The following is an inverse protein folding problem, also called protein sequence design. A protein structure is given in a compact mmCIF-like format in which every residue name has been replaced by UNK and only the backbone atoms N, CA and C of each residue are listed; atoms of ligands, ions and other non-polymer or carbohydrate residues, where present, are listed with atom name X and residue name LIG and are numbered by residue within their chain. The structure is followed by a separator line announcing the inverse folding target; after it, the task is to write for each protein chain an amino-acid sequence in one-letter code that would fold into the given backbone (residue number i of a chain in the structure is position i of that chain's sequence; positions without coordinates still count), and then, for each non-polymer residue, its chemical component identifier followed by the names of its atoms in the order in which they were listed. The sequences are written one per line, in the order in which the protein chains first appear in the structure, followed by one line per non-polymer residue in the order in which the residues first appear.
data_IF_541718653703
#
_entry.id   IF_541718653703
#
_cell.length_a   1.000
_cell.length_b   1.000
_cell.length_c   1.000
_cell.angle_alpha   90.00
_cell.angle_beta   90.00
_cell.angle_gamma   90.00
#
_symmetry.space_group_name_H-M   'P 1'
#
loop_
_entity.id
_entity.type
_entity.pdbx_description
1 polymer ?
#
# COMPACT_ATOMS: atom_id res chain seq x y z
N UNK A 1 13.79 -17.11 6.47
CA UNK A 1 13.87 -17.73 5.48
C UNK A 1 15.25 -17.22 4.16
N UNK A 2 16.18 -17.95 4.00
CA UNK A 2 17.19 -16.92 2.67
C UNK A 2 15.97 -17.06 1.61
N UNK A 3 15.85 -15.69 0.85
CA UNK A 3 15.37 -16.20 -0.71
C UNK A 3 16.17 -16.09 -1.66
N UNK A 4 17.16 -16.34 -1.63
CA UNK A 4 17.97 -16.26 -2.48
C UNK A 4 18.31 -17.49 -3.34
N UNK A 5 18.11 -17.54 -4.72
CA UNK A 5 17.92 -17.61 -5.98
C UNK A 5 16.20 -17.82 -6.11
N UNK A 6 15.75 -17.25 -5.18
CA UNK A 6 14.11 -17.23 -5.38
C UNK A 6 13.56 -16.66 -6.63
N UNK A 7 12.71 -17.22 -7.03
CA UNK A 7 12.16 -16.72 -7.79
C UNK A 7 10.57 -16.20 -7.66
N UNK A 8 10.20 -14.91 -7.65
CA UNK A 8 9.57 -14.00 -7.29
C UNK A 8 8.37 -13.23 -8.08
N UNK A 9 7.13 -13.49 -8.29
CA UNK A 9 6.27 -12.83 -8.76
C UNK A 9 5.41 -11.56 -8.01
N UNK A 10 5.73 -10.58 -8.59
CA UNK A 10 4.85 -9.09 -7.49
C UNK A 10 4.09 -8.81 -8.83
N UNK A 11 2.74 -9.06 -8.50
CA UNK A 11 1.56 -8.74 -9.02
C UNK A 11 1.00 -7.21 -7.99
N UNK A 12 0.63 -6.11 -9.39
CA UNK A 12 1.20 -4.77 -9.21
C UNK A 12 2.05 -4.33 -8.54
N UNK A 13 3.16 -4.73 -9.14
CA UNK A 13 4.86 -4.33 -9.47
C UNK A 13 4.95 -3.12 -10.07
N UNK A 14 4.40 -2.39 -10.77
CA UNK A 14 4.53 -1.13 -11.58
C UNK A 14 3.90 0.02 -10.70
N UNK A 15 3.10 -0.39 -9.67
CA UNK A 15 2.18 0.79 -9.45
C UNK A 15 2.98 1.61 -8.04
N UNK A 16 2.38 2.12 -7.32
CA UNK A 16 2.93 3.00 -6.21
C UNK A 16 3.95 2.33 -5.54
N UNK A 17 2.99 1.31 -4.61
CA UNK A 17 4.03 0.70 -3.45
C UNK A 17 4.54 -0.53 -4.33
N UNK A 18 4.32 -1.07 -5.24
CA UNK A 18 5.16 -2.17 -6.11
C UNK A 18 6.28 -2.02 -6.66
N UNK A 19 6.77 -0.85 -7.37
CA UNK A 19 7.46 -0.19 -7.45
C UNK A 19 8.97 -0.13 -6.73
N UNK A 20 8.63 0.41 -5.25
CA UNK A 20 9.26 0.30 -4.30
C UNK A 20 9.71 -1.35 -3.55
N UNK A 21 8.77 -2.38 -3.50
CA UNK A 21 8.96 -3.90 -3.54
C UNK A 21 9.72 -4.21 -4.29
N UNK A 22 9.94 -4.00 -5.78
CA UNK A 22 10.58 -4.46 -6.74
C UNK A 22 12.10 -3.93 -6.65
N UNK A 23 11.68 -3.12 -6.16
CA UNK A 23 13.68 -2.28 -5.86
C UNK A 23 13.72 -3.10 -4.34
N UNK A 24 12.97 -3.21 -3.60
CA UNK A 24 13.91 -3.68 -2.43
C UNK A 24 14.07 -5.12 -2.74
N UNK A 25 13.34 -6.21 -3.19
CA UNK A 25 13.41 -7.18 -3.69
C UNK A 25 15.06 -7.42 -4.49
N UNK A 26 15.55 -6.43 -5.44
CA UNK A 26 16.68 -6.43 -6.11
C UNK A 26 17.77 -6.10 -5.49
N UNK A 27 17.59 -5.60 -4.09
CA UNK A 27 19.01 -5.61 -3.22
C UNK A 27 19.14 -6.79 -2.33
N UNK A 28 18.23 -8.04 -2.37
CA UNK A 28 18.36 -9.16 -1.80
C UNK A 28 18.94 -10.64 -2.97
N UNK A 29 19.70 -11.41 -2.73
CA UNK A 29 19.90 -12.21 -3.79
C UNK A 29 18.98 -13.52 -4.26
N UNK A 30 18.12 -12.48 -4.34
CA UNK A 30 16.95 -13.15 -5.67
C UNK A 30 17.40 -13.86 -7.05
N UNK A 31 16.71 -15.00 -7.55
CA UNK A 31 17.25 -15.27 -8.65
C UNK A 31 16.35 -14.58 -9.84
N UNK A 32 14.84 -14.01 -9.46
CA UNK A 32 14.03 -13.84 -10.61
C UNK A 32 13.50 -12.75 -9.96
N UNK A 33 12.90 -11.36 -10.38
CA UNK A 33 11.49 -10.86 -10.11
C UNK A 33 10.79 -10.62 -11.44
N UNK A 34 9.67 -11.42 -11.59
CA UNK A 34 8.74 -11.17 -12.67
C UNK A 34 7.54 -9.95 -11.69
N UNK A 35 7.41 -8.90 -13.03
CA UNK A 35 6.22 -7.81 -12.65
C UNK A 35 4.89 -8.13 -13.42
N UNK A 36 4.27 -8.51 -12.69
CA UNK A 36 2.46 -8.42 -13.35
C UNK A 36 1.90 -7.82 -13.01
N UNK A 37 1.39 -6.86 -14.07
CA UNK A 37 0.68 -5.76 -14.16
C UNK A 37 0.23 -5.22 -15.32
N UNK A 38 -1.26 -4.77 -14.70
CA UNK A 38 -1.92 -4.34 -16.20
C UNK A 38 -1.67 -3.14 -16.80
N UNK A 39 -1.01 -2.15 -15.47
CA UNK A 39 -1.01 -1.09 -15.91
C UNK A 39 -2.10 0.32 -16.08
N UNK A 40 -3.54 -0.31 -15.29
CA UNK A 40 -4.10 0.67 -15.08
C UNK A 40 -3.92 1.96 -14.62
N UNK A 41 -3.29 1.70 -13.39
CA UNK A 41 -2.62 3.13 -12.46
C UNK A 41 -1.16 2.55 -12.52
N UNK A 42 -0.15 1.59 -12.71
CA UNK A 42 1.24 1.35 -12.75
C UNK A 42 1.26 1.86 -13.78
N UNK A 43 3.41 2.49 -13.57
CA UNK A 43 3.79 3.21 -14.57
C UNK A 43 5.39 2.62 -15.56
N UNK A 44 5.44 2.22 -16.10
CA UNK A 44 6.41 1.85 -16.92
C UNK A 44 7.69 2.38 -16.71
N UNK A 45 7.58 3.68 -16.26
CA UNK A 45 8.78 4.80 -16.04
C UNK A 45 9.14 4.51 -14.56
N UNK A 46 7.87 3.81 -13.74
CA UNK A 46 8.45 4.04 -12.43
C UNK A 46 9.54 2.48 -12.19
N UNK A 47 9.53 1.59 -13.49
CA UNK A 47 10.27 0.57 -13.31
C UNK A 47 11.96 1.04 -13.87
N UNK A 48 11.90 2.45 -14.18
CA UNK A 48 13.41 2.25 -15.27
C UNK A 48 14.30 1.54 -14.53
N UNK A 49 14.79 2.11 -13.20
CA UNK A 49 15.85 1.30 -12.55
C UNK A 49 15.93 0.47 -12.31
N UNK A 50 14.98 -0.60 -12.21
CA UNK A 50 14.98 -2.09 -11.38
C UNK A 50 14.82 -3.05 -12.88
N UNK A 51 14.55 -2.47 -14.11
CA UNK A 51 14.25 -2.95 -15.26
C UNK A 51 15.67 -3.06 -15.98
N UNK A 52 17.07 -2.28 -15.62
CA UNK A 52 18.25 -2.38 -15.50
C UNK A 52 18.92 -3.37 -15.20
N UNK A 53 18.01 -4.17 -13.82
CA UNK A 53 18.55 -5.39 -13.36
C UNK A 53 18.33 -6.50 -14.35
N UNK A 54 19.33 -7.03 -14.96
CA UNK A 54 18.79 -8.55 -15.67
C UNK A 54 17.98 -9.81 -14.92
N UNK A 55 17.72 -9.67 -13.65
CA UNK A 55 16.93 -10.79 -13.07
C UNK A 55 15.20 -9.76 -12.94
N UNK A 56 15.27 -8.41 -13.37
CA UNK A 56 13.79 -8.19 -13.25
C UNK A 56 13.22 -8.13 -15.15
N UNK A 57 12.11 -8.21 -14.70
CA UNK A 57 11.34 -8.15 -16.01
C UNK A 57 9.98 -7.96 -15.74
N UNK A 58 8.99 -7.62 -16.90
CA UNK A 58 7.80 -7.63 -16.69
C UNK A 58 6.88 -9.19 -17.61
N UNK A 59 5.98 -9.50 -17.04
CA UNK A 59 5.32 -10.43 -17.59
C UNK A 59 4.56 -9.78 -18.87
N UNK A 60 5.07 -10.79 -19.56
CA UNK A 60 4.75 -9.97 -21.47
C UNK A 60 2.99 -9.59 -21.91
N UNK A 61 2.38 -10.62 -21.31
CA UNK A 61 0.92 -10.30 -21.77
C UNK A 61 0.22 -10.38 -20.47
N UNK A 62 -0.93 -9.13 -20.17
CA UNK A 62 -1.86 -9.14 -19.75
C UNK A 62 -1.50 -8.24 -18.38
N UNK A 63 -2.06 -8.78 -17.10
CA UNK A 63 -1.42 -8.44 -16.09
C UNK A 63 -2.85 -8.38 -15.14
N UNK A 64 -4.02 -8.31 -15.41
CA UNK A 64 -5.27 -8.52 -14.96
C UNK A 64 -5.67 -9.48 -13.85
N UNK A 65 -5.47 -9.71 -12.79
CA UNK A 65 -5.80 -10.74 -11.96
C UNK A 65 -7.08 -11.56 -11.93
N UNK A 66 -7.71 -10.92 -12.85
CA UNK A 66 -9.57 -11.59 -13.44
C UNK A 66 -9.20 -12.87 -13.99
N UNK A 67 -8.01 -12.08 -15.29
CA UNK A 67 -7.77 -13.64 -16.41
C UNK A 67 -6.79 -14.83 -15.56
N UNK A 68 -7.39 -15.62 -14.97
CA UNK A 68 -7.30 -16.74 -14.26
C UNK A 68 -6.16 -17.44 -14.97
N UNK A 69 -6.35 -17.50 -16.32
CA UNK A 69 -5.33 -18.28 -17.45
C UNK A 69 -4.08 -17.55 -17.63
N UNK A 70 -4.12 -16.33 -17.50
CA UNK A 70 -2.60 -15.53 -17.72
C UNK A 70 -1.90 -15.54 -16.45
N UNK A 71 -2.65 -15.18 -15.56
CA UNK A 71 -2.25 -15.62 -13.93
C UNK A 71 -1.69 -16.46 -13.62
N UNK A 72 -2.34 -17.85 -13.97
CA UNK A 72 -1.71 -18.90 -13.89
C UNK A 72 -0.48 -19.29 -14.69
N UNK A 73 -0.37 -19.20 -15.89
CA UNK A 73 0.97 -19.08 -16.68
C UNK A 73 2.48 -17.91 -15.62
N UNK A 74 1.77 -16.91 -15.46
CA UNK A 74 2.75 -15.85 -14.81
C UNK A 74 3.32 -16.77 -13.62
N UNK A 75 2.71 -17.47 -12.84
CA UNK A 75 2.61 -18.41 -11.21
C UNK A 75 3.72 -19.26 -11.87
N UNK A 76 3.75 -19.71 -12.94
CA UNK A 76 4.84 -20.88 -13.54
C UNK A 76 5.98 -20.88 -12.94
N UNK A 77 6.39 -21.95 -11.96
CA UNK A 77 7.65 -22.01 -11.37
C UNK A 77 8.41 -21.12 -10.45
N UNK A 78 7.11 -20.13 -10.00
CA UNK A 78 7.11 -19.22 -9.05
C UNK A 78 7.67 -19.95 -7.73
N UNK A 79 8.33 -19.04 -6.80
CA UNK A 79 8.89 -19.33 -5.66
C UNK A 79 7.88 -18.74 -4.64
N UNK A 80 7.77 -17.78 -4.93
CA UNK A 80 7.37 -16.34 -3.73
C UNK A 80 5.96 -15.16 -4.79
N UNK A 81 5.11 -14.79 -4.02
CA UNK A 81 3.96 -14.45 -4.45
C UNK A 81 4.11 -12.92 -3.60
N UNK A 82 4.15 -11.64 -4.30
CA UNK A 82 3.30 -10.40 -3.34
C UNK A 82 2.59 -9.70 -4.28
N UNK A 83 1.49 -9.61 -3.74
CA UNK A 83 0.41 -9.55 -4.40
C UNK A 83 -0.41 -8.22 -3.44
N UNK A 84 -0.08 -6.78 -4.78
CA UNK A 84 -0.46 -5.38 -4.22
C UNK A 84 -2.08 -4.75 -5.26
N UNK A 85 -2.04 -5.66 -6.11
CA UNK A 85 -3.23 -5.89 -7.01
C UNK A 85 -4.33 -5.27 -6.12
N UNK A 86 -5.16 -4.38 -6.49
CA UNK A 86 -6.45 -3.78 -5.63
C UNK A 86 -7.04 -2.61 -6.17
N UNK A 87 -8.18 -2.32 -6.43
CA UNK A 87 -8.69 -1.58 -6.83
C UNK A 87 -8.79 -0.92 -5.59
N UNK A 88 -8.56 0.78 -5.65
CA UNK A 88 -8.50 1.40 -4.27
C UNK A 88 -9.77 1.94 -3.87
N UNK A 89 -9.91 2.30 -3.00
CA UNK A 89 -10.67 3.27 -1.75
C UNK A 89 -11.98 4.17 -2.58
N UNK A 90 -11.58 5.14 -3.24
CA UNK A 90 -12.56 6.03 -3.71
C UNK A 90 -13.35 5.44 -4.87
N UNK A 91 -12.40 4.50 -6.18
CA UNK A 91 -13.13 3.93 -7.09
C UNK A 91 -13.85 2.70 -6.74
N UNK A 92 -13.46 1.92 -5.24
CA UNK A 92 -14.67 1.32 -4.66
C UNK A 92 -16.13 1.65 -4.61
N UNK A 93 -15.92 3.24 -4.03
CA UNK A 93 -17.45 3.71 -3.53
C UNK A 93 -18.27 4.18 -5.44
N UNK A 94 -17.22 4.69 -6.25
CA UNK A 94 -18.02 5.05 -7.84
C UNK A 94 -17.93 3.63 -8.69
N UNK A 95 -17.13 2.30 -8.20
CA UNK A 95 -17.90 1.30 -9.04
C UNK A 95 -17.58 -0.03 -8.61
N UNK A 96 -18.42 0.09 -7.58
CA UNK A 96 -18.33 -1.60 -6.60
C UNK A 96 -18.59 -2.70 -6.96
N UNK A 97 -18.85 -2.78 -8.16
CA UNK A 97 -19.42 -4.46 -9.30
C UNK A 97 -17.65 -4.42 -9.40
N UNK A 98 -17.43 -3.25 -10.42
CA UNK A 98 -15.57 -3.96 -10.49
C UNK A 98 -14.59 -3.88 -9.45
N UNK A 99 -15.24 -3.37 -8.14
CA UNK A 99 -14.43 -3.39 -7.05
C UNK A 99 -14.38 -4.98 -6.29
N UNK A 100 -15.49 -5.25 -6.72
CA UNK A 100 -15.69 -6.75 -6.21
C UNK A 100 -15.48 -8.10 -7.38
N UNK A 101 -15.49 -7.63 -8.57
CA UNK A 101 -14.36 -8.23 -9.39
C UNK A 101 -13.02 -8.53 -9.26
N UNK A 102 -12.12 -7.24 -9.16
CA UNK A 102 -10.95 -6.87 -8.70
C UNK A 102 -10.61 -7.47 -7.31
N UNK A 103 -11.03 -6.73 -6.20
CA UNK A 103 -10.32 -7.02 -4.92
C UNK A 103 -11.12 -8.29 -4.50
N UNK A 104 -12.08 -8.88 -4.73
CA UNK A 104 -13.12 -9.88 -4.18
C UNK A 104 -12.53 -11.35 -5.08
N UNK A 105 -13.19 -11.50 -6.33
CA UNK A 105 -12.49 -12.47 -7.34
C UNK A 105 -11.40 -12.57 -7.96
N UNK A 106 -10.76 -11.39 -8.28
CA UNK A 106 -9.54 -11.32 -8.38
C UNK A 106 -8.35 -11.75 -7.47
N UNK A 107 -8.40 -11.87 -6.78
CA UNK A 107 -8.21 -12.10 -5.16
C UNK A 107 -8.05 -13.54 -5.00
N UNK A 108 -9.41 -14.11 -5.19
CA UNK A 108 -9.42 -15.42 -5.12
C UNK A 108 -8.42 -16.22 -6.19
N UNK A 109 -8.54 -15.66 -7.06
CA UNK A 109 -7.74 -16.61 -8.45
C UNK A 109 -6.47 -16.33 -7.85
N UNK A 110 -5.92 -15.48 -7.42
CA UNK A 110 -4.64 -15.33 -6.47
C UNK A 110 -4.39 -16.23 -5.87
N UNK A 111 -5.02 -16.66 -5.28
CA UNK A 111 -5.02 -17.46 -4.02
C UNK A 111 -5.26 -19.29 -4.68
N UNK A 112 -5.90 -19.51 -5.33
CA UNK A 112 -5.97 -20.77 -5.93
C UNK A 112 -4.75 -21.31 -6.79
N UNK A 113 -4.73 -19.75 -7.48
CA UNK A 113 -3.26 -20.15 -8.27
C UNK A 113 -2.38 -20.20 -7.58
N UNK A 114 -1.68 -19.92 -6.43
CA UNK A 114 -0.87 -19.91 -5.51
C UNK A 114 -0.91 -21.48 -4.96
N UNK A 115 -2.35 -21.88 -4.59
CA UNK A 115 -2.16 -23.55 -4.26
C UNK A 115 -1.69 -24.31 -5.40
N UNK A 116 -2.52 -24.07 -6.45
CA UNK A 116 -2.34 -24.91 -7.80
C UNK A 116 -0.46 -24.91 -7.65
N UNK A 117 -0.08 -24.32 -7.94
CA UNK A 117 1.76 -24.11 -8.54
C UNK A 117 2.87 -24.57 -7.18
N UNK A 118 2.12 -24.72 -5.26
CA UNK A 118 2.49 -24.76 -4.39
C UNK A 118 3.37 -23.49 -4.02
N UNK A 119 3.06 -22.64 -4.23
CA UNK A 119 3.74 -21.21 -3.82
C UNK A 119 3.96 -20.96 -2.20
N UNK A 120 5.23 -21.15 -1.78
CA UNK A 120 5.70 -21.43 -0.83
C UNK A 120 5.58 -20.11 0.34
N UNK A 121 4.93 -18.78 0.12
CA UNK A 121 4.33 -17.96 0.79
C UNK A 121 3.94 -16.74 -0.23
N UNK A 122 2.87 -16.78 -0.18
CA UNK A 122 1.80 -14.78 -0.46
C UNK A 122 1.77 -14.32 0.84
N UNK A 123 2.90 -13.23 0.00
CA UNK A 123 2.47 -11.74 1.00
C UNK A 123 1.76 -10.91 -0.01
N UNK A 124 0.72 -10.17 0.60
CA UNK A 124 -0.87 -9.85 0.42
C UNK A 124 -1.21 -8.56 1.17
N UNK A 125 -1.50 -7.13 0.18
CA UNK A 125 -1.65 -6.00 1.00
C UNK A 125 -3.24 -5.97 1.47
N UNK A 126 -3.18 -5.89 2.93
CA UNK A 126 -4.27 -5.40 3.32
C UNK A 126 -4.68 -4.26 3.31
N UNK A 127 -5.07 -3.69 4.21
CA UNK A 127 -5.73 -2.18 4.87
C UNK A 127 -5.96 -2.19 6.05
N UNK A 128 -5.56 -0.51 6.36
CA UNK A 128 -6.34 -0.43 8.03
C UNK A 128 -7.44 -0.12 7.86
N UNK A 129 -8.20 0.00 6.58
CA UNK A 129 -9.27 0.14 6.04
C UNK A 129 -10.40 -0.91 6.20
N UNK A 130 -9.93 -2.11 7.19
CA UNK A 130 -10.72 -3.27 7.57
C UNK A 130 -11.02 -2.88 8.88
N UNK A 131 -10.32 -1.90 9.77
CA UNK A 131 -10.78 -1.71 11.11
C UNK A 131 -12.24 -0.52 11.20
N UNK A 132 -12.17 0.76 10.34
CA UNK A 132 -12.93 1.35 10.06
C UNK A 132 -12.32 2.78 10.91
N UNK A 133 -13.14 3.54 11.53
CA UNK A 133 -12.61 4.37 12.48
C UNK A 133 -12.35 3.54 14.17
N UNK A 134 -11.54 3.57 14.83
CA UNK A 134 -10.95 3.03 16.10
C UNK A 134 -11.73 3.21 16.81
N UNK A 135 -12.50 1.96 17.49
CA UNK A 135 -13.22 1.62 19.14
C UNK A 135 -11.95 1.58 20.08
N UNK A 136 -10.83 1.83 19.74
CA UNK A 136 -9.73 1.28 20.93
C UNK A 136 -8.16 2.11 20.17
N UNK A 137 -7.01 2.66 20.44
CA UNK A 137 -5.59 2.88 20.28
C UNK A 137 -4.92 2.47 21.51
N UNK A 138 -3.75 2.62 20.53
CA UNK A 138 -3.33 2.21 19.05
C UNK A 138 -4.21 0.49 18.73
N UNK A 139 -4.94 0.60 17.77
CA UNK A 139 -5.23 -0.65 17.18
C UNK A 139 -4.83 -1.85 16.76
N UNK A 140 -4.98 -3.22 17.95
CA UNK A 140 -3.74 -4.31 17.56
C UNK A 140 -4.33 -4.96 16.40
N UNK A 141 -3.71 -6.03 16.07
CA UNK A 141 -4.79 -6.70 14.75
C UNK A 141 -6.02 -7.68 15.24
N UNK A 142 -6.01 -7.72 16.56
CA UNK A 142 -7.28 -8.14 17.36
C UNK A 142 -8.38 -6.75 17.59
N UNK A 143 -8.41 -5.65 17.26
CA UNK A 143 -9.50 -4.38 17.35
C UNK A 143 -10.70 -5.23 16.19
N UNK A 144 -11.57 -5.14 16.64
CA UNK A 144 -12.98 -5.12 15.90
C UNK A 144 -13.05 -4.28 14.03
N UNK A 145 -13.48 -5.32 13.37
CA UNK A 145 -14.04 -4.84 12.22
C UNK A 145 -14.77 -4.08 12.66
N UNK A 146 -14.66 -2.44 12.24
CA UNK A 146 -16.06 -1.50 12.09
C UNK A 146 -15.84 -0.53 10.96
N UNK A 147 -15.71 -1.68 9.85
CA UNK A 147 -15.23 -0.94 8.33
C UNK A 147 -17.27 -0.73 8.14
N UNK A 148 -17.24 0.63 7.23
CA UNK A 148 -18.76 1.17 6.55
C UNK A 148 -18.10 1.70 5.21
N UNK A 149 -17.27 0.84 4.72
CA UNK A 149 -16.94 1.02 2.74
C UNK A 149 -16.76 -0.22 2.17
N UNK A 150 -17.00 0.10 0.59
CA UNK A 150 -16.40 -1.35 0.21
C UNK A 150 -15.16 -1.68 -0.31
N UNK A 151 -14.27 -0.90 0.06
CA UNK A 151 -12.45 -1.35 -0.07
C UNK A 151 -12.02 -2.15 1.17
N UNK A 152 -12.81 -1.23 2.52
CA UNK A 152 -12.50 -2.51 3.66
C UNK A 152 -12.82 -3.38 3.65
N UNK A 153 -14.68 -3.55 3.48
CA UNK A 153 -15.33 -5.07 3.07
C UNK A 153 -14.75 -5.73 1.99
N UNK A 154 -14.21 -5.23 1.04
CA UNK A 154 -13.30 -6.60 0.46
C UNK A 154 -11.99 -6.82 0.55
N UNK A 155 -11.04 -5.83 1.33
CA UNK A 155 -9.75 -6.15 2.50
C UNK A 155 -10.55 -7.45 3.50
N UNK A 156 -11.19 -7.24 3.99
CA UNK A 156 -11.79 -8.34 5.29
C UNK A 156 -11.87 -9.33 4.13
N UNK A 157 -13.12 -9.49 3.58
CA UNK A 157 -13.11 -10.77 2.64
C UNK A 157 -11.81 -11.22 2.19
N UNK A 158 -10.94 -10.40 1.85
CA UNK A 158 -9.32 -11.24 1.47
C UNK A 158 -8.91 -12.20 2.17
N UNK A 159 -8.64 -11.53 3.63
CA UNK A 159 -8.07 -11.94 4.70
C UNK A 159 -8.88 -13.25 5.40
N UNK A 160 -10.22 -13.57 4.63
CA UNK A 160 -11.48 -14.24 5.49
C UNK A 160 -10.78 -15.83 4.32
N UNK A 161 -11.02 -15.40 3.48
CA UNK A 161 -10.51 -16.36 2.19
C UNK A 161 -9.26 -16.86 2.56
N UNK A 162 -8.33 -15.78 2.53
CA UNK A 162 -6.86 -16.60 2.86
C UNK A 162 -6.68 -17.80 4.19
N UNK A 163 -7.49 -16.82 4.98
CA UNK A 163 -7.20 -18.14 6.34
C UNK A 163 -8.13 -19.05 6.01
N UNK A 164 -8.94 -19.44 5.21
CA UNK A 164 -9.88 -20.63 5.17
C UNK A 164 -8.65 -21.73 3.75
N UNK A 165 -7.91 -20.58 2.86
CA UNK A 165 -6.96 -21.26 1.85
C UNK A 165 -5.91 -21.97 3.03
N UNK A 166 -5.37 -21.15 3.50
CA UNK A 166 -4.28 -22.00 4.48
C UNK A 166 -4.87 -23.02 5.72
N UNK A 167 -5.89 -23.12 6.28
CA UNK A 167 -6.44 -23.93 6.79
C UNK A 167 -6.82 -25.40 6.05
N UNK A 168 -7.62 -24.79 4.82
CA UNK A 168 -7.59 -25.92 4.27
C UNK A 168 -6.63 -26.89 3.29
N UNK A 169 -5.70 -25.79 2.47
CA UNK A 169 -4.45 -26.14 2.00
C UNK A 169 -3.00 -26.08 2.69
N UNK A 170 -3.18 -25.69 3.39
CA UNK A 170 -1.91 -25.07 3.95
C UNK A 170 -0.81 -23.97 3.46
N UNK A 171 -1.70 -22.98 2.87
CA UNK A 171 -1.35 -21.82 1.70
C UNK A 171 -0.93 -21.19 2.94
N UNK A 172 0.75 -20.90 3.20
CA UNK A 172 1.53 -19.72 4.13
C UNK A 172 1.22 -18.59 2.92
N UNK A 173 0.53 -17.46 4.16
CA UNK A 173 0.10 -16.38 3.96
C UNK A 173 0.33 -15.46 4.68
N UNK A 174 0.44 -14.40 4.46
CA UNK A 174 0.63 -12.97 5.35
C UNK A 174 -0.14 -11.88 5.06
N UNK A 175 -0.82 -11.27 5.76
CA UNK A 175 -1.86 -10.13 5.18
C UNK A 175 -1.09 -8.57 5.96
N UNK A 176 -0.69 -7.86 4.95
CA UNK A 176 0.00 -6.85 5.79
C UNK A 176 -0.92 -5.46 5.53
N UNK A 177 -1.45 -5.58 6.82
CA UNK A 177 -2.45 -3.76 7.02
C UNK A 177 -1.69 -2.43 6.76
N UNK A 178 -1.21 -2.37 5.86
CA UNK A 178 -0.88 -0.65 5.97
C UNK A 178 -1.90 0.38 6.29
N UNK A 179 -1.31 1.54 6.71
CA UNK A 179 -1.68 2.46 7.81
C UNK A 179 -1.70 3.09 6.72
N UNK A 180 -1.34 4.85 6.59
CA UNK A 180 -1.75 5.71 5.87
C UNK A 180 -0.42 5.83 4.53
N UNK A 181 0.00 5.07 3.50
CA UNK A 181 1.25 4.82 3.23
C UNK A 181 1.31 6.45 2.15
N UNK A 182 2.50 7.01 2.20
CA UNK A 182 2.79 8.05 1.16
C UNK A 182 4.37 8.21 0.66
N UNK A 183 4.18 8.78 -0.28
CA UNK A 183 5.78 8.75 -1.13
C UNK A 183 5.58 8.89 -2.69
N UNK A 184 6.95 8.77 -3.04
CA UNK A 184 7.19 8.98 -4.70
C UNK A 184 6.34 7.42 -5.05
N UNK A 185 5.96 8.36 -6.57
CA UNK A 185 4.96 7.65 -7.36
C UNK A 185 3.17 7.46 -6.98
N UNK A 186 3.22 8.30 -6.00
CA UNK A 186 1.78 7.89 -5.34
C UNK A 186 1.09 9.40 -6.81
N UNK A 187 -0.37 8.59 -6.87
CA UNK A 187 -0.81 9.43 -7.76
C UNK A 187 -0.96 10.85 -7.75
N UNK A 188 -0.33 11.91 -8.33
CA UNK A 188 -0.58 13.61 -8.40
C UNK A 188 -1.49 14.26 -8.63
N UNK A 189 -2.90 13.25 -9.39
CA UNK A 189 -2.98 14.11 -10.26
C UNK A 189 -4.65 13.70 -10.14
N UNK A 190 -4.87 12.77 -9.58
CA UNK A 190 -5.96 12.00 -9.99
C UNK A 190 -6.97 12.66 -8.79
N UNK A 191 -8.06 13.50 -9.14
CA UNK A 191 -9.58 13.33 -8.23
C UNK A 191 -9.67 12.96 -6.77
N UNK A 192 -8.77 11.58 -6.72
CA UNK A 192 -8.90 11.01 -5.56
C UNK A 192 -7.23 10.31 -4.97
N UNK A 193 -6.70 11.74 -5.10
CA UNK A 193 -5.03 11.61 -4.31
C UNK A 193 -5.41 11.38 -2.92
N UNK A 194 -4.37 10.80 -2.07
CA UNK A 194 -4.47 11.06 -0.68
C UNK A 194 -4.41 12.50 -0.17
N UNK A 195 -4.12 12.80 1.49
CA UNK A 195 -4.10 13.76 1.84
C UNK A 195 -2.65 15.02 1.58
N UNK A 196 -1.66 13.97 1.26
CA UNK A 196 -0.26 14.43 1.41
C UNK A 196 0.11 15.39 -0.11
N UNK A 197 -0.18 14.33 -1.24
CA UNK A 197 -0.28 14.84 -2.33
C UNK A 197 -1.43 16.34 -2.71
N UNK A 198 -2.50 15.99 -2.21
CA UNK A 198 -3.15 17.11 -2.01
C UNK A 198 -2.66 18.37 -1.84
N UNK A 199 -2.12 18.66 -0.49
CA UNK A 199 -1.37 19.71 0.02
C UNK A 199 -0.12 19.85 -0.62
N UNK A 200 0.15 19.21 -0.94
CA UNK A 200 1.71 19.23 -1.54
C UNK A 200 1.20 20.34 -3.11
N UNK A 201 0.28 19.70 -3.62
CA UNK A 201 0.10 20.07 -4.92
C UNK A 201 -0.53 21.67 -4.82
N UNK A 202 -1.61 22.27 -3.80
CA UNK A 202 -2.12 23.45 -3.38
C UNK A 202 -0.92 24.14 -3.19
N UNK A 203 0.23 24.21 -2.07
CA UNK A 203 1.56 24.91 -1.75
C UNK A 203 2.25 25.31 -3.03
N UNK A 204 2.63 23.79 -3.92
CA UNK A 204 3.17 24.49 -4.88
C UNK A 204 2.52 25.15 -6.01
N UNK A 205 1.21 25.03 -5.71
CA UNK A 205 0.73 26.27 -7.01
C UNK A 205 0.28 27.53 -6.37
N UNK A 206 1.21 27.52 -4.63
CA UNK A 206 1.09 28.90 -4.28
C UNK A 206 -0.26 29.64 -3.48
N UNK A 207 -1.32 28.09 -3.69
CA UNK A 207 -2.78 28.38 -3.24
C UNK A 207 -2.85 27.93 -1.29
N UNK A 208 -3.62 28.46 -0.58
CA UNK A 208 -3.74 28.10 0.97
C UNK A 208 -4.36 26.49 1.12
N UNK A 209 -3.54 25.59 1.45
CA UNK A 209 -4.18 24.37 2.04
C UNK A 209 -5.66 24.16 2.83
N UNK A 210 -6.55 23.28 2.24
CA UNK A 210 -7.66 23.36 2.56
C UNK A 210 -7.42 21.85 3.57
N UNK A 211 -8.45 22.05 4.88
CA UNK A 211 -8.63 20.82 6.15
C UNK A 211 -9.75 21.14 6.04
N UNK A 212 -10.28 20.26 5.51
CA UNK A 212 -12.42 20.02 6.07
C UNK A 212 -11.96 19.29 7.66
N UNK A 213 -13.29 20.06 8.81
CA UNK A 213 -12.85 20.18 10.22
C UNK A 213 -12.09 21.60 10.20
N UNK A 214 -12.05 20.74 11.68
CA UNK A 214 -11.05 21.21 12.71
C UNK A 214 -9.70 21.06 12.10
N UNK A 215 -9.02 20.06 11.58
CA UNK A 215 -7.81 19.34 11.35
C UNK A 215 -7.20 18.50 12.30
N UNK A 216 -8.07 18.25 13.67
CA UNK A 216 -7.79 17.08 14.56
C UNK A 216 -8.03 15.81 14.39
N UNK A 217 -8.48 15.39 13.44
CA UNK A 217 -8.16 14.19 12.75
C UNK A 217 -7.31 13.38 12.91
N UNK A 218 -6.57 12.34 13.30
CA UNK A 218 -5.18 11.68 12.78
C UNK A 218 -4.75 10.31 12.38
N UNK A 219 -4.15 9.97 11.92
CA UNK A 219 -3.51 8.82 11.47
C UNK A 219 -2.07 8.76 11.48
N UNK A 220 -1.91 7.48 11.14
CA UNK A 220 -0.18 7.28 11.08
C UNK A 220 0.16 7.38 9.81
N UNK A 221 1.10 8.13 9.25
CA UNK A 221 0.99 8.40 8.23
C UNK A 221 2.61 7.45 7.83
N UNK A 222 3.20 6.33 7.32
CA UNK A 222 3.86 5.49 6.74
C UNK A 222 4.21 5.94 5.42
N UNK A 223 5.51 6.07 5.42
CA UNK A 223 6.61 6.18 4.32
C UNK A 223 6.64 4.95 3.49
N UNK A 224 6.56 4.71 2.32
CA UNK A 224 6.34 3.72 0.95
C UNK A 224 8.36 2.80 1.04
N UNK A 225 9.03 3.28 1.13
CA UNK A 225 10.27 2.51 1.30
C UNK A 225 10.51 1.47 3.06
N UNK A 226 9.35 2.22 3.96
CA UNK A 226 9.28 1.16 4.65
C UNK A 226 8.15 0.13 4.56
N UNK A 227 7.42 0.86 3.81
CA UNK A 227 6.26 -0.54 3.44
C UNK A 227 7.09 -1.63 2.72
N UNK A 228 7.63 -1.11 1.25
CA UNK A 228 8.57 -2.20 0.74
C UNK A 228 9.34 -2.81 1.51
N UNK A 229 10.21 -2.06 2.35
CA UNK A 229 10.82 -3.42 3.00
C UNK A 229 10.11 -4.31 4.11
N UNK A 230 9.15 -3.56 4.66
CA UNK A 230 7.90 -5.09 5.32
C UNK A 230 7.41 -5.60 4.71
N UNK A 231 7.36 -5.91 3.34
CA UNK A 231 6.89 -7.03 2.13
C UNK A 231 8.00 -7.63 1.97
N UNK A 232 9.38 -7.35 2.09
CA UNK A 232 10.45 -8.15 1.94
C UNK A 232 10.76 -8.84 3.41
N UNK A 233 10.92 -8.43 4.64
CA UNK A 233 10.77 -8.69 5.44
C UNK A 233 9.64 -9.64 6.26
N UNK A 234 8.83 -9.59 5.86
CA UNK A 234 7.29 -10.69 5.74
C UNK A 234 7.64 -11.92 5.01
N UNK A 235 8.08 -11.69 3.39
CA UNK A 235 8.68 -13.04 2.86
C UNK A 235 9.59 -13.35 3.93
N UNK A 236 10.88 -12.55 4.30
CA UNK A 236 12.09 -13.65 4.52
C UNK A 236 11.93 -14.12 5.94
N UNK A 237 10.78 -13.68 6.92
CA UNK A 237 9.96 -14.37 8.10
C UNK A 237 9.80 -16.04 7.95
N UNK A 238 9.80 -16.29 8.83
CA UNK A 238 9.67 -17.99 9.35
C UNK A 238 8.46 -17.73 9.44
N UNK A 239 7.36 -17.07 9.86
CA UNK A 239 5.68 -17.00 9.85
C UNK A 239 5.07 -17.53 9.44
N UNK A 240 4.31 -18.79 8.76
CA UNK A 240 3.58 -19.17 8.14
C UNK A 240 2.25 -18.54 7.54
N UNK A 241 1.84 -18.08 8.90
CA UNK A 241 0.31 -16.98 8.48
C UNK A 241 -0.28 -16.25 9.35
N UNK A 242 -0.53 -15.33 8.83
CA UNK A 242 -0.96 -14.15 9.93
C UNK A 242 -1.32 -12.60 9.38
N UNK A 243 -1.99 -12.16 10.04
CA UNK A 243 -1.95 -10.49 9.74
C UNK A 243 -1.68 -9.51 10.47
N UNK A 244 -0.55 -8.63 10.08
CA UNK A 244 0.13 -7.15 10.72
C UNK A 244 0.11 -6.41 10.34
N UNK A 245 -0.44 -5.07 11.02
CA UNK A 245 -0.53 -3.52 10.93
C UNK A 245 1.44 -3.52 10.78
N UNK A 246 0.91 -2.46 9.74
CA UNK A 246 2.41 -1.99 8.87
C UNK A 246 1.92 -0.41 9.07
N UNK A 247 2.71 0.38 9.96
CA UNK A 247 2.58 1.53 10.64
C UNK A 247 3.86 2.14 11.15
N UNK A 248 3.40 3.10 11.82
CA UNK A 248 5.03 3.44 12.39
C UNK A 248 4.80 3.99 14.44
N UNK A 249 2.95 3.65 14.08
CA UNK A 249 2.53 4.12 15.60
C UNK A 249 2.22 5.31 16.26
N UNK A 250 2.83 6.55 15.18
CA UNK A 250 3.11 7.72 15.54
C UNK A 250 1.67 8.51 15.34
N UNK A 251 0.60 9.02 16.01
CA UNK A 251 -0.31 9.73 15.81
C UNK A 251 0.28 11.31 15.16
N UNK A 252 -0.67 11.34 14.11
CA UNK A 252 0.04 12.75 13.27
C UNK A 252 -1.50 13.23 13.18
N UNK A 253 -1.86 14.60 13.41
CA UNK A 253 -3.14 14.91 13.03
C UNK A 253 -3.20 15.82 11.73
N UNK A 254 -4.14 16.11 10.45
CA UNK A 254 -4.25 16.74 9.45
C UNK A 254 -3.77 18.50 9.63
N UNK A 255 -3.45 18.95 10.65
CA UNK A 255 -3.19 20.12 10.98
C UNK A 255 -1.59 19.94 11.14
N UNK A 256 -1.19 18.89 12.33
CA UNK A 256 0.52 19.19 12.03
C UNK A 256 1.04 18.42 10.81
N UNK A 257 0.61 17.43 10.12
CA UNK A 257 0.78 17.02 8.84
C UNK A 257 0.94 18.27 7.51
N UNK A 258 0.08 19.26 7.82
CA UNK A 258 -0.29 20.64 7.20
C UNK A 258 0.89 21.49 7.40
N UNK A 259 1.30 21.57 8.74
CA UNK A 259 1.88 23.09 8.99
C UNK A 259 3.11 22.16 9.00
N UNK A 260 3.83 21.03 9.18
CA UNK A 260 5.21 20.02 8.89
C UNK A 260 5.22 20.39 7.16
N UNK A 261 4.20 20.28 6.46
CA UNK A 261 4.85 20.48 4.93
C UNK A 261 4.69 22.16 4.35
N UNK A 262 4.32 22.91 4.93
CA UNK A 262 4.67 24.53 4.96
C UNK A 262 5.95 24.91 5.56
N UNK A 263 6.09 24.22 6.22
CA UNK A 263 7.68 24.20 7.00
C UNK A 263 9.24 24.34 6.51
N UNK A 264 8.46 23.03 5.65
CA UNK A 264 9.68 22.16 4.79
C UNK A 264 9.80 23.05 3.58
N UNK A 265 8.32 23.11 3.14
CA UNK A 265 8.11 24.14 1.51
C UNK A 265 8.59 26.21 1.95
N UNK A 266 8.97 26.29 3.17
CA UNK A 266 9.62 27.15 3.54
C UNK A 266 8.43 28.20 3.01
N UNK A 267 7.04 27.87 3.29
CA UNK A 267 5.72 28.94 2.78
C UNK A 267 5.17 29.30 3.74
N UNK A 268 4.82 30.96 3.63
CA UNK A 268 4.20 31.61 4.47
C UNK A 268 2.51 31.32 4.21
N UNK A 269 2.24 30.33 3.52
CA UNK A 269 0.45 30.06 3.54
C UNK A 269 0.05 30.24 4.09
N UNK A 270 -1.17 30.56 5.02
CA UNK A 270 -2.20 30.02 5.57
C UNK A 270 -3.43 29.22 5.21
N UNK A 271 -3.19 27.86 6.53
CA UNK A 271 -4.27 27.01 6.34
C UNK A 271 -5.71 27.83 6.50
N UNK A 272 -6.27 26.99 5.90
CA UNK A 272 -8.36 27.21 5.41
C UNK A 272 -8.75 26.34 5.94
N UNK A 273 -10.13 26.52 6.46
CA UNK A 273 -11.23 24.62 6.74
C UNK A 273 -12.24 25.61 6.91
N UNK A 274 -12.65 24.24 6.04
CA UNK A 274 -14.04 24.03 5.43
C UNK A 274 -14.89 23.22 6.66
N UNK A 275 -16.15 23.37 7.00
CA UNK A 275 -16.90 22.11 7.37
C UNK A 275 -16.73 20.90 6.80
N UNK A 276 -17.13 19.73 6.83
CA UNK A 276 -17.01 18.39 5.92
C UNK A 276 -18.56 18.50 5.34
N UNK A 277 -18.38 18.17 4.12
CA UNK A 277 -19.75 17.73 3.44
C UNK A 277 -20.73 16.38 4.48
N UNK A 278 -21.57 16.10 3.65
CA UNK A 278 -22.63 14.95 4.48
C UNK A 278 -22.16 13.81 4.22
N UNK A 279 -21.46 13.85 3.44
CA UNK A 279 -21.11 12.20 2.56
C UNK A 279 -19.68 12.41 2.95
N UNK A 280 -18.90 13.29 3.63
CA UNK A 280 -17.37 13.20 4.21
C UNK A 280 -17.82 13.08 5.61
N UNK A 281 -18.64 13.55 5.99
CA UNK A 281 -18.67 13.20 7.26
C UNK A 281 -19.41 11.62 7.70
N UNK A 282 -20.33 10.92 7.02
CA UNK A 282 -20.61 9.72 6.90
C UNK A 282 -19.37 8.65 6.92
N UNK A 283 -18.56 9.13 5.82
CA UNK A 283 -17.04 8.24 5.59
C UNK A 283 -16.15 8.50 6.63
N UNK A 284 -16.54 9.21 7.69
CA UNK A 284 -15.28 10.26 8.88
C UNK A 284 -14.37 8.99 9.23
N UNK A 285 -13.24 9.04 9.04
CA UNK A 285 -12.11 7.93 10.03
C UNK A 285 -11.52 9.22 11.07
N UNK A 286 -11.88 9.01 12.62
CA UNK A 286 -11.54 10.30 13.16
C UNK A 286 -9.98 10.17 13.54
N UNK A 287 -9.85 8.76 13.81
CA UNK A 287 -8.46 8.26 14.39
C UNK A 287 -8.33 6.80 13.70
N UNK A 288 -6.60 6.51 13.23
CA UNK A 288 -6.09 5.42 12.49
C UNK A 288 -5.11 5.37 12.59
N UNK A 289 -4.48 4.68 13.81
CA UNK A 289 -3.31 4.24 14.76
C UNK A 289 -2.88 2.82 14.59
N UNK A 290 -2.52 2.59 14.12
CA UNK A 290 -1.75 0.91 14.17
C UNK A 290 -0.78 0.42 15.29
N UNK A 291 -0.69 -0.73 16.24
CA UNK A 291 0.16 -1.07 16.91
C UNK A 291 1.04 -2.10 15.81
N UNK A 292 2.45 -1.79 16.00
CA UNK A 292 3.36 -2.20 15.43
C UNK A 292 4.22 -3.33 15.70
N UNK A 293 3.87 -4.32 17.15
CA UNK A 293 4.36 -4.69 18.24
C UNK A 293 4.53 -5.92 17.24
N UNK A 294 3.55 -6.22 16.94
CA UNK A 294 3.46 -7.73 16.34
C UNK A 294 3.76 -7.93 15.37
N UNK A 295 4.23 -7.12 14.35
CA UNK A 295 5.12 -6.80 12.99
C UNK A 295 6.59 -6.81 13.43
N UNK A 296 7.03 -6.23 14.17
CA UNK A 296 8.32 -6.26 14.89
C UNK A 296 8.73 -7.28 15.68
N UNK A 297 7.97 -7.78 16.35
CA UNK A 297 8.20 -8.92 16.58
C UNK A 297 8.24 -10.37 15.54
N UNK A 298 7.34 -10.64 15.18
CA UNK A 298 7.04 -11.74 14.38
C UNK A 298 8.01 -11.72 12.52
N UNK A 299 8.08 -10.67 12.66
CA UNK A 299 7.97 -9.93 11.04
C UNK A 299 9.54 -9.17 10.58
N UNK A 300 10.03 -8.67 12.14
CA UNK A 300 11.69 -8.02 12.02
C UNK A 300 11.37 -7.37 11.72
N UNK A 301 10.20 -6.20 11.51
CA UNK A 301 9.65 -4.97 11.00
C UNK A 301 10.13 -4.03 11.76
N UNK A 302 10.61 -2.99 11.19
CA UNK A 302 11.10 -1.52 12.18
C UNK A 302 11.22 -0.36 10.68
N UNK A 303 10.35 0.51 11.11
CA UNK A 303 10.53 1.83 10.21
C UNK A 303 11.49 2.67 10.47
N UNK A 304 12.00 3.16 9.42
CA UNK A 304 12.80 3.73 9.33
C UNK A 304 13.45 5.44 9.07
N UNK A 305 11.77 5.71 8.41
CA UNK A 305 11.48 7.51 8.17
C UNK A 305 10.87 7.73 9.31
N UNK A 306 10.95 8.90 9.77
CA UNK A 306 10.23 9.70 10.81
C UNK A 306 9.40 10.36 9.48
N UNK A 307 8.21 11.04 9.85
CA UNK A 307 7.08 11.80 8.94
C UNK A 307 7.55 12.93 8.35
N UNK A 308 9.08 13.93 8.75
CA UNK A 308 9.52 14.61 8.23
C UNK A 308 10.79 14.15 7.19
N UNK A 309 11.15 13.12 7.61
CA UNK A 309 12.54 12.87 6.72
C UNK A 309 11.48 12.06 5.26
N UNK A 310 10.76 11.20 5.59
CA UNK A 310 9.54 10.92 4.39
C UNK A 310 9.14 12.08 3.43
N UNK A 311 8.87 12.84 4.35
CA UNK A 311 8.14 14.02 3.01
C UNK A 311 9.35 15.33 2.54
N UNK A 312 10.63 15.12 3.51
CA UNK A 312 11.97 16.19 2.66
C UNK A 312 12.19 15.22 1.70
N UNK A 313 12.63 13.48 1.20
CA UNK A 313 12.89 12.84 0.17
C UNK A 313 11.43 13.09 -0.95
N UNK A 314 10.00 13.26 -0.47
CA UNK A 314 8.85 13.04 -1.06
C UNK A 314 9.21 14.57 -1.90
N UNK A 315 9.43 15.71 -1.26
CA UNK A 315 9.57 16.75 -1.95
C UNK A 315 10.92 16.91 -2.94
N UNK A 316 11.58 16.22 -2.06
CA UNK A 316 13.08 16.15 -3.58
C UNK A 316 12.97 15.38 -4.47
N UNK A 317 12.02 14.35 -4.53
CA UNK A 317 11.57 13.94 -5.83
C UNK A 317 10.60 14.60 -6.45
N UNK A 318 9.66 15.66 -5.90
CA UNK A 318 9.20 16.03 -6.59
C UNK A 318 9.47 17.44 -7.27
N UNK A 319 10.31 18.05 -6.89
CA UNK A 319 11.69 18.70 -7.53
C UNK A 319 12.21 17.96 -8.72
N UNK A 320 12.81 17.30 -8.36
CA UNK A 320 13.94 16.14 -9.22
C UNK A 320 13.17 15.48 -10.53
N UNK A 321 12.01 15.56 -10.31
CA UNK A 321 10.67 15.00 -11.74
C UNK A 321 10.16 15.79 -12.39
N UNK A 322 10.40 17.39 -11.84
CA UNK A 322 9.53 18.61 -12.41
C UNK A 322 8.20 18.68 -12.13
N UNK A 323 7.91 17.73 -11.16
CA UNK A 323 6.60 17.85 -10.62
C UNK A 323 5.99 19.51 -9.59
N UNK A 324 7.20 19.46 -9.02
CA UNK A 324 6.82 20.74 -8.45
C UNK A 324 7.94 21.59 -9.46
N UNK A 325 6.81 22.79 -9.84
CA UNK A 325 7.80 24.08 -10.94
C UNK A 325 7.55 25.24 -9.70
N UNK A 326 7.44 25.01 -8.85
CA UNK A 326 8.34 25.95 -7.79
C UNK A 326 9.63 25.74 -7.19
N UNK A 327 10.23 26.66 -8.22
CA UNK A 327 11.74 26.75 -7.29
C UNK A 327 11.97 27.89 -6.57
#
# INVERSE_FOLDING_TARGET
MEIKNAKVLVIGGAGFIGSFVVSELLKEDVGEVVIYDNFARGKKEYLTNQLMDSRCSIFPIGGDIRDLDILDNAMKGKDYVICLSAMWLLHCKDFPRTAFEVNIAGTFNVLEACVKHNIKKLVWSSSASVYGDAVELPMTENHPFNNKNFYGASKIAGEAMATAFNDRYGLPFIGLRYMNVYGPHQDQTAAYTGVVPIMLNKIEANEAPVINGDGSQAYDFIYVEDVARCNVDALKSDTKFGMYNVGTEVQTSIKELCDTILSLKMSDLKVTYKPYSEDDARALVQNRIGSRVKAEKELGFLYKYSLKEGLQKLIHWRIDTGIDKLK
#
